data_IF_011056204077
#
_entry.id   IF_011056204077
#
_cell.length_a   1.000
_cell.length_b   1.000
_cell.length_c   1.000
_cell.angle_alpha   90.00
_cell.angle_beta   90.00
_cell.angle_gamma   90.00
#
_symmetry.space_group_name_H-M   'P 1'
#
loop_
_entity.id
_entity.type
_entity.pdbx_description
1 polymer ?
#
# COMPACT_ATOMS: atom_id res chain seq x y z
N UNK A 1 -20.21 2.81 0.95
CA UNK A 1 -20.35 2.69 -1.24
C UNK A 1 -19.35 1.01 -1.48
N UNK A 2 -19.92 0.18 -2.24
CA UNK A 2 -19.14 -0.75 -2.67
C UNK A 2 -18.07 -0.50 -3.49
N UNK A 3 -17.08 -1.40 -4.08
CA UNK A 3 -16.21 -1.00 -5.04
C UNK A 3 -16.77 -0.93 -6.51
N UNK A 4 -18.08 -1.41 -6.18
CA UNK A 4 -18.45 -2.06 -7.87
C UNK A 4 -18.68 -1.00 -8.88
N UNK A 5 -18.16 -1.00 -9.95
CA UNK A 5 -17.49 -0.02 -11.18
C UNK A 5 -16.42 0.59 -11.12
N UNK A 6 -15.59 0.56 -10.22
CA UNK A 6 -14.26 1.16 -10.10
C UNK A 6 -13.48 1.15 -11.83
N UNK A 7 -12.83 1.92 -12.30
CA UNK A 7 -11.88 1.47 -13.26
C UNK A 7 -10.50 1.57 -13.33
N UNK A 8 -10.09 0.07 -13.65
CA UNK A 8 -8.42 0.14 -13.09
C UNK A 8 -8.01 -0.12 -14.35
N UNK A 9 -6.77 0.59 -14.30
CA UNK A 9 -6.11 0.63 -15.39
C UNK A 9 -4.94 -0.83 -15.32
N UNK A 10 -4.69 -1.49 -16.41
CA UNK A 10 -3.70 -2.51 -16.26
C UNK A 10 -2.65 -2.20 -17.44
N UNK A 11 -1.25 -2.18 -16.82
CA UNK A 11 -0.09 -1.90 -17.10
C UNK A 11 0.27 -2.84 -16.94
N UNK A 12 0.58 -3.74 -18.14
CA UNK A 12 1.14 -5.34 -18.58
C UNK A 12 1.37 -5.46 -20.13
N UNK A 13 2.72 -6.22 -20.31
CA UNK A 13 2.95 -5.92 -22.03
C UNK A 13 2.79 -7.41 -22.33
N UNK A 14 3.11 -8.52 -21.63
CA UNK A 14 2.76 -9.64 -22.14
C UNK A 14 0.61 -9.66 -22.21
N UNK A 15 0.29 -10.25 -23.80
CA UNK A 15 -1.06 -9.72 -23.41
C UNK A 15 -2.03 -11.34 -22.79
N UNK A 16 -1.05 -12.46 -22.63
CA UNK A 16 -2.00 -13.80 -21.78
C UNK A 16 -2.08 -13.20 -19.96
N UNK A 17 -1.14 -13.00 -19.69
CA UNK A 17 -1.43 -11.97 -18.40
C UNK A 17 -2.09 -10.73 -18.09
N UNK A 18 -2.36 -9.86 -19.10
CA UNK A 18 -3.16 -9.16 -19.53
C UNK A 18 -4.71 -9.34 -19.33
N UNK A 19 -5.12 -10.17 -20.35
CA UNK A 19 -6.31 -11.11 -20.27
C UNK A 19 -6.74 -11.85 -19.28
N UNK A 20 -5.80 -12.43 -18.69
CA UNK A 20 -6.22 -12.91 -17.24
C UNK A 20 -6.51 -11.97 -16.39
N UNK A 21 -5.78 -10.89 -16.02
CA UNK A 21 -6.29 -9.80 -15.26
C UNK A 21 -7.28 -9.05 -15.62
N UNK A 22 -7.67 -9.06 -16.82
CA UNK A 22 -8.90 -8.64 -17.15
C UNK A 22 -10.47 -9.58 -16.99
N UNK A 23 -10.32 -10.11 -17.28
CA UNK A 23 -11.41 -11.91 -16.73
C UNK A 23 -11.22 -11.53 -15.41
N UNK A 24 -10.92 -11.87 -14.54
CA UNK A 24 -10.39 -11.93 -12.85
C UNK A 24 -11.32 -10.20 -12.72
N UNK A 25 -10.75 -9.08 -13.17
CA UNK A 25 -11.70 -8.07 -12.93
C UNK A 25 -12.99 -7.66 -13.30
N UNK A 26 -12.81 -8.32 -14.56
CA UNK A 26 -14.47 -8.48 -14.53
C UNK A 26 -15.53 -8.93 -14.26
N UNK A 27 -15.02 -10.31 -13.35
CA UNK A 27 -15.65 -11.25 -12.97
C UNK A 27 -15.87 -10.63 -11.32
N UNK A 28 -15.60 -9.63 -11.14
CA UNK A 28 -15.71 -8.88 -9.64
C UNK A 28 -16.07 -7.46 -10.30
N UNK A 29 -16.99 -7.30 -11.68
CA UNK A 29 -17.86 -5.64 -11.31
C UNK A 29 -17.02 -4.65 -11.51
N UNK A 30 -15.36 -5.04 -11.65
CA UNK A 30 -14.21 -3.84 -12.41
C UNK A 30 -14.41 -3.41 -13.69
N UNK A 31 -14.28 -2.31 -14.06
CA UNK A 31 -14.02 -1.39 -15.25
C UNK A 31 -12.18 -1.94 -15.82
N UNK A 32 -12.13 -1.99 -16.56
CA UNK A 32 -10.82 -2.49 -17.19
C UNK A 32 -10.34 -1.10 -18.03
N UNK A 33 -9.26 -0.49 -17.98
CA UNK A 33 -8.19 0.10 -18.98
C UNK A 33 -7.19 -0.64 -19.55
N UNK A 34 -7.00 -1.04 -20.86
CA UNK A 34 -5.66 -1.69 -20.62
C UNK A 34 -4.37 -0.98 -21.93
N UNK A 35 -3.10 -0.63 -21.07
CA UNK A 35 -1.64 -0.62 -21.55
C UNK A 35 -0.74 -1.26 -21.76
N UNK A 36 -0.31 -1.71 -23.16
CA UNK A 36 1.03 -2.38 -23.01
C UNK A 36 2.16 -2.19 -22.84
N UNK A 37 2.36 -0.74 -23.18
CA UNK A 37 3.92 0.12 -22.93
C UNK A 37 3.05 1.21 -21.74
N UNK A 38 4.60 1.71 -21.10
CA UNK A 38 4.27 3.19 -20.40
C UNK A 38 3.65 4.13 -20.81
N UNK A 39 4.12 4.68 -22.44
CA UNK A 39 3.32 5.89 -22.82
C UNK A 39 1.99 5.53 -23.08
N UNK A 40 1.40 4.47 -23.17
CA UNK A 40 0.21 3.83 -23.47
C UNK A 40 -0.76 4.49 -22.08
N UNK A 41 -0.18 3.66 -21.03
CA UNK A 41 -0.35 3.97 -19.43
C UNK A 41 -0.51 5.38 -19.69
N UNK A 42 -0.13 6.12 -19.48
CA UNK A 42 0.39 7.82 -18.86
C UNK A 42 -0.83 8.53 -20.38
N UNK A 43 -0.86 8.16 -21.35
CA UNK A 43 -1.72 8.38 -22.23
C UNK A 43 -3.53 8.07 -21.67
N UNK A 44 -3.54 6.95 -21.11
CA UNK A 44 -4.86 6.46 -20.77
C UNK A 44 -5.13 7.16 -19.48
N UNK A 45 -3.75 7.08 -18.51
CA UNK A 45 -4.16 8.12 -17.06
C UNK A 45 -4.67 9.61 -17.27
N UNK A 46 -4.14 10.11 -18.02
CA UNK A 46 -4.72 11.66 -18.55
C UNK A 46 -6.15 11.67 -19.11
N UNK A 47 -6.44 10.84 -20.09
CA UNK A 47 -7.77 10.43 -21.09
C UNK A 47 -8.90 10.54 -19.79
N UNK A 48 -8.14 9.41 -19.12
CA UNK A 48 -9.72 8.10 -18.22
C UNK A 48 -9.54 8.46 -16.68
N UNK A 49 -8.72 9.27 -16.27
CA UNK A 49 -8.63 9.02 -14.99
C UNK A 49 -9.05 7.62 -14.03
N UNK A 50 -8.28 6.80 -14.06
CA UNK A 50 -8.79 5.35 -13.71
C UNK A 50 -8.60 5.51 -11.85
N UNK A 51 -9.34 4.61 -11.09
CA UNK A 51 -9.96 4.83 -9.78
C UNK A 51 -7.93 4.01 -9.37
N UNK A 52 -7.66 3.16 -9.96
CA UNK A 52 -6.46 2.62 -9.33
C UNK A 52 -5.84 2.28 -10.92
N UNK A 53 -4.23 1.79 -10.85
CA UNK A 53 -3.09 1.19 -11.80
C UNK A 53 -2.75 0.02 -11.09
N UNK A 54 -3.00 -0.94 -12.05
CA UNK A 54 -1.94 -2.49 -11.72
C UNK A 54 -0.95 -2.17 -12.64
N UNK A 55 0.28 -2.29 -12.08
CA UNK A 55 1.54 -1.82 -13.30
C UNK A 55 2.18 -2.87 -12.88
N UNK A 56 2.88 -3.77 -14.14
CA UNK A 56 4.22 -4.70 -14.34
C UNK A 56 5.50 -3.71 -14.44
N UNK A 57 6.31 -4.23 -13.29
CA UNK A 57 7.37 -3.23 -13.59
C UNK A 57 8.36 -3.64 -15.04
N UNK A 58 7.92 -4.59 -15.71
CA UNK A 58 8.68 -5.47 -16.86
C UNK A 58 8.21 -4.74 -18.10
N UNK A 59 7.72 -3.50 -18.64
CA UNK A 59 7.57 -3.05 -19.60
C UNK A 59 8.63 -2.68 -20.90
N UNK A 60 8.54 -2.82 -22.00
CA UNK A 60 9.33 -3.17 -22.93
C UNK A 60 9.73 -1.30 -23.48
N UNK A 61 9.65 -0.51 -23.22
CA UNK A 61 9.67 0.75 -23.49
C UNK A 61 10.13 1.57 -22.11
N UNK A 62 9.89 1.45 -21.57
CA UNK A 62 10.92 2.19 -19.92
C UNK A 62 10.64 1.35 -18.90
N UNK A 63 11.36 1.93 -17.86
CA UNK A 63 11.45 1.05 -16.79
C UNK A 63 10.60 1.63 -15.88
N UNK A 64 9.86 0.79 -15.38
CA UNK A 64 8.37 0.80 -14.16
C UNK A 64 8.46 1.74 -13.09
N UNK A 65 9.77 1.59 -12.13
CA UNK A 65 9.81 2.58 -11.60
C UNK A 65 9.87 4.40 -11.97
N UNK A 66 10.70 4.22 -13.33
CA UNK A 66 10.14 5.69 -13.59
C UNK A 66 9.18 6.20 -13.84
N UNK A 67 8.13 4.84 -14.51
CA UNK A 67 6.26 5.54 -14.64
C UNK A 67 6.17 5.14 -13.79
N UNK A 68 6.16 5.00 -12.16
CA UNK A 68 5.50 5.37 -10.94
C UNK A 68 5.92 6.77 -10.79
N UNK A 69 7.27 7.15 -10.49
CA UNK A 69 7.49 8.55 -10.55
C UNK A 69 6.53 10.02 -11.18
N UNK A 70 6.43 9.26 -12.68
CA UNK A 70 5.61 9.85 -13.67
C UNK A 70 4.36 10.07 -12.87
N UNK A 71 3.50 8.94 -13.04
CA UNK A 71 2.29 8.72 -12.66
C UNK A 71 1.63 9.45 -11.15
N UNK A 72 3.21 9.95 -10.31
CA UNK A 72 2.36 10.44 -9.10
C UNK A 72 3.22 11.86 -9.68
N UNK A 73 3.65 12.25 -10.49
CA UNK A 73 3.66 14.01 -10.88
C UNK A 73 1.76 14.16 -11.96
N UNK A 74 1.45 13.15 -11.90
CA UNK A 74 -0.30 13.71 -12.53
C UNK A 74 -1.19 13.50 -11.79
N UNK A 75 -1.04 12.74 -10.31
CA UNK A 75 -1.54 12.32 -9.52
C UNK A 75 -1.59 11.59 -8.16
N UNK A 76 -2.58 11.52 -7.36
CA UNK A 76 -2.33 10.40 -6.21
C UNK A 76 -3.61 9.31 -6.44
N UNK A 77 -3.30 8.45 -7.74
CA UNK A 77 -3.99 7.44 -8.12
C UNK A 77 -3.00 6.42 -7.47
N UNK A 78 -4.16 5.25 -6.69
CA UNK A 78 -3.31 4.39 -6.55
C UNK A 78 -2.80 3.63 -7.35
N UNK A 79 -1.45 3.18 -6.40
CA UNK A 79 -0.66 2.20 -7.57
C UNK A 79 -0.19 0.66 -6.62
N UNK A 80 -0.77 -0.24 -7.43
CA UNK A 80 -0.45 -1.89 -7.08
C UNK A 80 0.60 -2.70 -8.09
N UNK A 81 1.92 -2.64 -7.71
CA UNK A 81 2.62 -2.80 -8.40
C UNK A 81 2.42 -4.50 -8.69
N UNK A 82 2.58 -5.71 -10.07
CA UNK A 82 2.72 -7.10 -10.20
C UNK A 82 4.52 -7.10 -10.47
N UNK A 83 4.67 -7.88 -9.26
CA UNK A 83 5.96 -8.10 -9.04
C UNK A 83 6.41 -9.67 -9.35
N UNK A 84 7.63 -9.63 -9.56
CA UNK A 84 8.21 -11.14 -9.83
C UNK A 84 8.69 -12.02 -8.59
N UNK A 85 9.02 -13.10 -8.35
CA UNK A 85 9.53 -14.10 -7.04
C UNK A 85 10.79 -13.76 -7.04
N UNK A 86 11.26 -12.86 -6.10
CA UNK A 86 12.60 -13.17 -5.49
C UNK A 86 13.40 -12.13 -5.41
N UNK A 87 12.62 -10.99 -6.35
CA UNK A 87 12.42 -9.51 -6.42
C UNK A 87 12.20 -8.41 -5.33
N UNK A 88 12.69 -8.76 -3.52
CA UNK A 88 12.45 -8.45 -2.97
C UNK A 88 13.10 -6.59 -3.25
N UNK A 89 14.52 -6.61 -3.67
CA UNK A 89 14.77 -4.81 -3.54
C UNK A 89 13.54 -3.98 -4.95
N UNK A 90 13.25 -5.13 -5.96
CA UNK A 90 12.42 -4.27 -6.65
C UNK A 90 11.35 -3.97 -5.88
N UNK A 91 10.59 -4.49 -5.27
CA UNK A 91 9.39 -4.36 -4.42
C UNK A 91 9.69 -3.22 -3.33
N UNK A 92 10.73 -3.08 -2.65
CA UNK A 92 11.13 -1.62 -1.73
C UNK A 92 11.26 -0.87 -2.89
N UNK A 93 11.88 -0.89 -3.82
CA UNK A 93 12.11 0.15 -4.77
C UNK A 93 10.91 0.79 -5.48
N UNK A 94 10.22 0.52 -5.78
CA UNK A 94 8.61 0.36 -6.20
C UNK A 94 7.93 1.26 -5.39
N UNK A 95 7.62 0.91 -3.83
CA UNK A 95 7.28 1.44 -2.76
C UNK A 95 7.52 2.71 -2.86
N UNK A 96 9.37 2.70 -2.34
CA UNK A 96 10.03 3.63 -2.19
C UNK A 96 9.62 5.17 -3.38
N UNK A 97 9.26 4.44 -4.60
CA UNK A 97 8.50 5.37 -5.62
C UNK A 97 7.80 5.98 -5.77
N UNK A 98 6.82 5.78 -4.91
CA UNK A 98 5.37 5.71 -4.22
C UNK A 98 4.56 5.15 -4.89
N UNK A 99 4.89 3.32 -5.02
CA UNK A 99 3.45 2.99 -5.43
C UNK A 99 3.25 2.50 -3.90
N UNK A 100 1.55 1.85 -3.76
CA UNK A 100 1.07 2.04 -2.31
C UNK A 100 1.09 0.39 -2.25
N UNK A 101 0.84 -0.65 -2.80
CA UNK A 101 1.33 -2.34 -2.52
C UNK A 101 2.00 -2.65 -3.57
N UNK A 102 1.99 -3.59 -3.30
CA UNK A 102 2.62 -4.81 -4.44
C UNK A 102 1.99 -6.10 -4.83
N UNK A 103 2.09 -6.89 -5.99
CA UNK A 103 1.09 -8.87 -5.55
C UNK A 103 2.37 -9.17 -6.35
N UNK A 104 2.77 -10.31 -5.28
CA UNK A 104 4.10 -11.21 -6.50
C UNK A 104 3.07 -12.29 -7.18
N UNK A 105 4.00 -12.24 -8.30
CA UNK A 105 3.61 -13.08 -9.41
C UNK A 105 4.39 -14.47 -8.98
N UNK A 106 3.69 -15.74 -9.16
CA UNK A 106 2.36 -16.25 -9.68
C UNK A 106 1.40 -15.46 -8.02
N UNK A 107 0.16 -14.72 -8.43
CA UNK A 107 -0.68 -14.76 -7.40
C UNK A 107 -1.56 -15.21 -7.71
N UNK A 108 -2.54 -15.31 -6.82
CA UNK A 108 -4.12 -16.10 -6.45
C UNK A 108 -5.04 -14.65 -6.65
N UNK A 109 -5.88 -15.37 -7.19
CA UNK A 109 -7.08 -13.87 -7.70
C UNK A 109 -7.26 -13.35 -5.92
N UNK A 110 -8.07 -13.95 -5.31
CA UNK A 110 -8.14 -13.55 -3.86
C UNK A 110 -7.38 -12.60 -3.25
N UNK A 111 -6.11 -13.12 -3.28
CA UNK A 111 -5.14 -12.23 -2.87
C UNK A 111 -4.83 -10.63 -3.52
N UNK A 112 -5.01 -10.56 -4.98
CA UNK A 112 -4.87 -9.58 -5.78
C UNK A 112 -6.24 -8.68 -5.67
N UNK A 113 -7.44 -8.97 -5.54
CA UNK A 113 -8.77 -8.55 -4.94
C UNK A 113 -8.71 -8.21 -3.57
N UNK A 114 -8.05 -8.75 -2.95
CA UNK A 114 -7.86 -8.24 -1.10
C UNK A 114 -6.98 -7.16 -1.36
N UNK A 115 -6.03 -7.04 -1.99
CA UNK A 115 -5.41 -5.81 -2.15
C UNK A 115 -5.68 -4.61 -3.10
N UNK A 116 -6.22 -5.07 -4.19
CA UNK A 116 -7.23 -3.73 -4.91
C UNK A 116 -8.24 -3.37 -3.98
N UNK A 117 -8.93 -3.84 -3.28
CA UNK A 117 -9.68 -3.54 -2.31
C UNK A 117 -9.23 -2.88 -1.46
N UNK A 118 -8.30 -3.14 -0.68
CA UNK A 118 -7.65 -2.34 0.20
C UNK A 118 -7.05 -0.68 -0.39
N UNK A 119 -6.79 -0.80 -1.39
CA UNK A 119 -6.12 0.56 -2.34
C UNK A 119 -6.33 1.27 -2.60
N UNK A 120 -8.44 0.98 -3.01
CA UNK A 120 -9.47 1.50 -3.56
C UNK A 120 -9.97 2.02 -2.22
N UNK A 121 -10.05 1.67 -1.49
CA UNK A 121 -10.56 2.36 0.28
C UNK A 121 -9.98 3.25 0.28
N UNK A 122 -8.42 3.18 0.54
CA UNK A 122 -7.68 4.62 0.69
C UNK A 122 -7.66 5.24 0.26
N UNK A 123 -7.96 5.79 -1.29
CA UNK A 123 -8.45 6.83 -1.94
C UNK A 123 -9.75 7.53 -1.53
N UNK A 124 -10.50 7.05 -0.94
CA UNK A 124 -11.99 7.56 -0.55
C UNK A 124 -12.02 8.21 0.60
N UNK A 125 -10.71 7.44 1.23
CA UNK A 125 -10.23 8.40 3.14
C UNK A 125 -9.46 9.00 2.44
N UNK A 126 -8.52 9.31 1.48
CA UNK A 126 -7.31 10.38 1.55
C UNK A 126 -7.99 11.69 1.26
N UNK A 127 -9.55 11.33 0.16
CA UNK A 127 -10.27 12.27 -0.02
C UNK A 127 -11.16 13.35 0.82
N UNK A 128 -11.38 12.10 2.12
CA UNK A 128 -11.34 13.19 3.37
C UNK A 128 -10.60 12.95 4.21
N UNK A 129 -10.04 13.81 4.77
CA UNK A 129 -8.72 14.10 5.52
C UNK A 129 -8.71 12.97 6.43
N UNK A 130 -8.61 11.97 6.79
CA UNK A 130 -8.35 10.57 7.87
C UNK A 130 -7.33 11.25 8.34
N UNK A 131 -8.05 11.85 9.59
CA UNK A 131 -6.71 12.20 10.76
C UNK A 131 -7.05 11.06 12.11
N UNK A 132 -8.33 10.01 11.71
CA UNK A 132 -8.38 9.46 12.95
C UNK A 132 -8.30 7.19 11.91
N UNK A 133 -7.91 7.01 12.39
CA UNK A 133 -7.77 5.27 12.53
C UNK A 133 -9.20 4.60 13.08
N UNK A 134 -9.68 4.07 12.73
CA UNK A 134 -10.79 2.81 13.46
C UNK A 134 -10.70 1.49 12.93
N UNK A 135 -10.67 0.64 13.82
CA UNK A 135 -10.84 -0.71 13.39
C UNK A 135 -11.73 -1.21 14.51
N UNK A 136 -12.21 -2.55 14.56
CA UNK A 136 -12.94 -3.42 15.54
C UNK A 136 -12.82 -2.62 17.57
N UNK A 137 -11.27 -2.86 17.51
CA UNK A 137 -10.49 -2.76 18.72
C UNK A 137 -9.27 -1.62 18.76
N UNK A 138 -9.20 -0.94 17.83
CA UNK A 138 -7.90 -0.37 17.72
C UNK A 138 -8.80 1.27 17.07
N UNK A 139 -8.56 2.00 17.77
CA UNK A 139 -9.05 3.54 17.54
C UNK A 139 -7.93 4.47 17.73
N UNK A 140 -7.34 5.42 16.53
CA UNK A 140 -6.26 6.42 16.46
C UNK A 140 -6.98 7.34 16.58
N UNK A 141 -6.68 8.70 17.14
CA UNK A 141 -7.21 10.29 16.57
C UNK A 141 -5.70 11.12 16.78
N UNK A 142 -5.51 11.11 15.65
CA UNK A 142 -4.03 11.91 15.41
C UNK A 142 -4.21 13.40 16.14
N UNK A 143 -5.39 13.91 16.13
CA UNK A 143 -5.34 15.30 16.04
C UNK A 143 -5.35 15.21 17.73
N UNK A 144 -6.06 14.65 18.62
CA UNK A 144 -5.91 14.37 19.80
C UNK A 144 -4.68 13.62 20.22
N UNK A 145 -4.00 13.34 19.60
CA UNK A 145 -2.79 12.23 20.12
C UNK A 145 -3.39 11.00 21.27
N UNK A 146 -4.33 10.34 20.78
CA UNK A 146 -5.28 9.73 21.27
C UNK A 146 -5.08 7.91 20.58
N UNK A 147 -5.05 7.09 21.32
CA UNK A 147 -4.70 5.66 20.81
C UNK A 147 -5.72 5.19 21.89
N UNK A 148 -6.38 4.20 21.53
CA UNK A 148 -7.85 3.37 22.19
C UNK A 148 -7.42 2.04 21.76
N UNK A 149 -7.83 0.96 22.83
CA UNK A 149 -7.55 -0.30 22.10
C UNK A 149 -8.88 -1.05 23.46
N UNK A 150 -9.96 -1.42 22.52
CA UNK A 150 -10.74 -2.01 23.15
C UNK A 150 -11.88 -0.78 23.89
N UNK A 151 -11.78 0.53 23.79
CA UNK A 151 -12.21 2.18 24.63
C UNK A 151 -11.32 2.01 25.72
N UNK A 152 -10.23 1.16 25.45
CA UNK A 152 -9.02 1.59 26.85
C UNK A 152 -8.00 2.75 26.23
N UNK A 153 -7.81 3.82 26.88
CA UNK A 153 -6.20 4.50 26.29
C UNK A 153 -5.08 3.88 26.38
N UNK A 154 -4.41 3.68 25.62
CA UNK A 154 -3.17 3.02 25.08
C UNK A 154 -1.99 4.58 25.59
N UNK A 155 -1.03 4.21 26.74
CA UNK A 155 0.31 5.33 26.48
C UNK A 155 0.95 4.19 25.78
N UNK A 156 1.64 5.27 24.53
CA UNK A 156 2.89 5.16 23.69
C UNK A 156 3.73 6.14 24.81
N UNK A 157 5.52 5.20 23.93
CA UNK A 157 6.20 5.86 24.14
C UNK A 157 6.29 7.26 23.04
N UNK A 158 7.45 8.37 23.03
CA UNK A 158 7.22 8.52 21.58
C UNK A 158 7.52 8.58 19.94
N UNK A 159 8.69 7.26 20.02
CA UNK A 159 8.96 6.38 19.18
C UNK A 159 7.81 5.65 18.72
N UNK A 160 6.77 4.65 19.65
CA UNK A 160 6.15 3.80 19.38
C UNK A 160 4.91 4.85 18.61
N UNK A 161 4.40 5.95 19.31
CA UNK A 161 3.24 7.13 18.66
C UNK A 161 3.82 7.77 17.41
N UNK A 162 5.14 7.89 17.15
CA UNK A 162 5.45 8.29 15.86
C UNK A 162 5.49 7.17 14.67
N UNK A 163 5.64 6.14 14.79
CA UNK A 163 5.56 4.91 14.19
C UNK A 163 4.07 4.83 13.49
N UNK A 164 3.52 4.37 14.70
CA UNK A 164 1.85 4.62 14.38
C UNK A 164 1.15 5.66 14.09
N UNK A 165 1.35 6.60 14.16
CA UNK A 165 1.37 7.81 13.08
C UNK A 165 1.83 7.90 12.01
N UNK A 166 3.04 7.31 11.69
CA UNK A 166 3.26 7.35 10.12
C UNK A 166 2.74 6.05 9.19
N UNK A 167 1.94 4.84 9.99
CA UNK A 167 1.26 3.97 10.01
C UNK A 167 -0.04 4.21 9.91
N UNK A 168 -0.36 5.02 10.92
CA UNK A 168 -2.19 5.27 10.27
C UNK A 168 -2.61 6.37 9.49
N UNK A 169 -1.20 7.47 9.03
CA UNK A 169 -1.59 8.56 8.01
C UNK A 169 -1.56 7.65 6.75
N UNK A 170 -1.00 5.82 6.62
CA UNK A 170 -0.46 5.84 5.47
C UNK A 170 -1.05 4.41 5.87
N UNK A 171 -2.17 4.12 6.53
CA UNK A 171 -2.99 2.98 6.48
C UNK A 171 -3.90 2.65 5.59
N UNK A 172 -3.37 0.84 5.34
CA UNK A 172 -3.29 0.06 4.28
C UNK A 172 -2.14 -0.12 3.72
N UNK A 173 -1.18 0.95 3.61
CA UNK A 173 -0.13 0.94 2.48
C UNK A 173 0.96 0.31 2.94
N UNK A 174 1.68 -0.32 2.70
CA UNK A 174 3.15 -1.03 3.00
C UNK A 174 4.00 -0.10 3.08
N UNK A 175 4.41 0.31 4.54
CA UNK A 175 5.61 1.36 4.72
C UNK A 175 7.11 0.71 4.28
N UNK A 176 8.11 1.17 3.46
CA UNK A 176 9.40 0.25 3.77
C UNK A 176 10.11 0.53 5.52
N UNK A 177 10.74 -0.47 5.63
CA UNK A 177 11.77 0.10 6.69
C UNK A 177 12.31 1.10 6.36
N UNK A 178 13.30 1.48 5.77
CA UNK A 178 13.48 2.64 4.88
C UNK A 178 12.88 3.89 5.30
N UNK A 179 11.94 3.88 4.87
CA UNK A 179 10.71 5.19 4.45
C UNK A 179 10.42 5.18 6.55
N UNK A 180 10.07 4.13 7.58
CA UNK A 180 9.71 4.59 8.86
C UNK A 180 10.90 5.32 9.09
N UNK A 181 12.04 4.45 9.16
CA UNK A 181 13.77 5.12 9.81
C UNK A 181 13.84 6.29 9.43
N UNK A 182 13.38 6.47 8.40
CA UNK A 182 13.86 8.30 7.70
C UNK A 182 12.80 9.43 8.77
N UNK A 183 11.44 8.97 8.31
CA UNK A 183 10.06 9.39 8.92
C UNK A 183 10.53 9.72 10.39
N UNK A 184 10.71 8.06 11.52
CA UNK A 184 10.71 8.76 12.90
C UNK A 184 11.89 8.71 13.54
N UNK A 185 12.89 8.72 12.47
CA UNK A 185 14.70 9.02 13.36
C UNK A 185 14.94 9.90 12.49
N UNK A 186 14.24 10.32 11.41
CA UNK A 186 15.23 11.80 10.57
C UNK A 186 16.61 10.87 9.84
N UNK A 187 16.85 9.64 10.16
CA UNK A 187 18.17 9.31 9.88
C UNK A 187 17.69 7.70 9.42
N UNK A 188 18.30 7.71 8.14
CA UNK A 188 18.20 6.54 7.32
C UNK A 188 19.38 5.39 7.98
N UNK A 189 20.78 5.88 8.52
CA UNK A 189 21.50 5.05 8.75
C UNK A 189 21.21 4.10 10.51
N UNK A 190 19.84 4.12 11.31
CA UNK A 190 19.44 3.68 12.20
C UNK A 190 19.53 2.42 12.04
N UNK A 191 20.18 1.43 12.41
CA UNK A 191 19.86 -0.31 12.45
C UNK A 191 18.50 -0.24 12.41
N UNK A 192 18.47 -1.42 11.36
CA UNK A 192 16.14 -1.26 11.20
C UNK A 192 16.13 -2.40 12.44
N UNK A 193 17.27 -2.79 13.50
CA UNK A 193 16.90 -3.45 14.64
C UNK A 193 16.12 -2.75 15.43
N UNK A 194 16.55 -1.50 15.73
CA UNK A 194 15.90 -0.82 16.16
C UNK A 194 14.26 -0.58 16.01
N UNK A 195 13.64 -0.59 14.62
CA UNK A 195 12.24 0.04 14.51
C UNK A 195 11.83 -1.64 15.02
N UNK A 196 12.61 -2.68 14.71
CA UNK A 196 11.77 -4.18 15.21
C UNK A 196 11.35 -4.16 16.62
N UNK A 197 12.39 -3.76 17.35
CA UNK A 197 12.09 -3.55 18.60
C UNK A 197 11.00 -2.18 19.36
N UNK A 198 10.67 -1.06 18.57
CA UNK A 198 9.66 -0.77 18.75
C UNK A 198 8.35 -1.10 17.82
N UNK A 199 8.49 -1.39 17.23
CA UNK A 199 7.27 -2.72 16.82
C UNK A 199 6.68 -3.71 17.39
N UNK A 200 7.76 -4.67 18.21
CA UNK A 200 6.98 -5.19 18.72
C UNK A 200 6.57 -4.69 20.14
N UNK A 201 7.40 -3.56 20.76
CA UNK A 201 6.56 -3.10 22.20
C UNK A 201 5.53 -2.63 21.50
N UNK A 202 5.14 -1.42 20.67
CA UNK A 202 3.88 -0.96 20.07
C UNK A 202 2.86 -2.25 20.05
N UNK A 203 2.97 -3.46 19.32
CA UNK A 203 2.22 -4.98 19.29
C UNK A 203 1.82 -5.42 20.72
N UNK A 204 2.12 -5.08 21.57
CA UNK A 204 2.02 -5.24 23.10
C UNK A 204 1.42 -4.89 23.58
N UNK A 205 1.26 -3.56 23.13
CA UNK A 205 0.43 -2.31 23.73
C UNK A 205 -1.28 -2.39 23.20
N UNK A 206 -1.30 -2.23 21.66
CA UNK A 206 -2.26 -2.31 20.69
C UNK A 206 -2.90 -3.35 20.13
N UNK A 207 -1.75 -5.17 20.19
CA UNK A 207 -2.88 -5.95 19.44
C UNK A 207 -2.97 -7.10 20.80
N UNK A 208 -4.31 -7.66 20.90
CA UNK A 208 -4.81 -8.44 21.74
C UNK A 208 -4.07 -9.90 21.61
N UNK A 209 -3.16 -10.41 20.71
CA UNK A 209 -1.78 -11.34 20.89
C UNK A 209 -0.85 -10.86 19.91
N UNK A 210 -0.14 -10.17 20.48
CA UNK A 210 1.33 -9.67 19.83
C UNK A 210 2.23 -10.51 18.30
N UNK A 211 2.06 -11.98 18.96
CA UNK A 211 2.65 -13.26 18.43
C UNK A 211 1.78 -13.34 17.10
N UNK A 212 0.52 -12.75 16.78
CA UNK A 212 -0.53 -12.91 15.66
C UNK A 212 -0.94 -11.67 15.40
N UNK A 213 -0.22 -10.63 15.31
CA UNK A 213 -1.17 -9.15 15.18
C UNK A 213 -1.65 -8.91 13.85
N UNK A 214 -3.07 -8.42 14.35
CA UNK A 214 -3.88 -8.15 13.55
C UNK A 214 -3.91 -6.75 12.61
N UNK A 215 -3.42 -5.96 13.60
CA UNK A 215 -3.37 -4.28 13.33
C UNK A 215 -2.01 -4.19 12.26
N UNK A 216 -1.17 -4.16 13.54
CA UNK A 216 0.41 -4.16 12.20
C UNK A 216 0.97 -5.29 11.84
N UNK A 217 0.76 -5.51 10.39
CA UNK A 217 1.03 -6.69 10.18
C UNK A 217 2.61 -6.46 9.52
N UNK A 218 3.35 -7.34 9.63
CA UNK A 218 4.79 -7.36 8.96
C UNK A 218 4.90 -8.45 7.41
N UNK A 219 5.24 -7.42 6.48
CA UNK A 219 5.74 -7.60 4.90
C UNK A 219 7.05 -7.72 5.14
N UNK A 220 7.55 -9.46 4.92
CA UNK A 220 8.66 -9.85 5.19
C UNK A 220 9.38 -9.26 4.10
N UNK A 221 10.64 -8.96 4.85
CA UNK A 221 12.03 -8.35 4.14
C UNK A 221 11.44 -6.60 3.45
N UNK A 222 10.15 -6.01 3.30
CA UNK A 222 9.81 -5.16 2.76
C UNK A 222 9.54 -3.99 4.00
N UNK A 223 8.75 -4.25 5.51
CA UNK A 223 8.09 -3.37 6.04
C UNK A 223 6.95 -3.81 6.56
N UNK A 224 6.50 -2.82 7.31
CA UNK A 224 5.21 -3.10 8.18
C UNK A 224 3.84 -2.24 7.48
N UNK A 225 2.51 -2.91 7.92
CA UNK A 225 1.26 -2.22 7.09
C UNK A 225 0.10 -2.26 8.64
N UNK A 226 -0.36 -1.17 8.41
CA UNK A 226 -1.86 -1.42 9.58
C UNK A 226 -3.14 -1.67 8.40
N UNK A 227 -4.06 -2.50 9.25
CA UNK A 227 -4.82 -2.91 8.71
C UNK A 227 -6.25 -2.79 9.44
#
# INVERSE_FOLDING_TARGET
MTADGATILIVEDEPPIRRLLRTTLAAHDYRTLEAGTAVEALQALRRHQPDLVLLDLGLPDRDGLELIADIRKIGPVPIVVLSGRGEEAAKVAALDSGADDYVTKPFGAEELMARLRAALRHRLQEQGAVRNFASSALKVDLVRRLVERDGEAVKLSPKEYDILEQLTIHAGKVLTHRHLLREVWRDEAVDPQYLRVYIRQLRQKIETDPASPRHVLTEPGVGYRLV
#
